data_IF_501390611696
#
_entry.id   IF_501390611696
#
_cell.length_a   1.000
_cell.length_b   1.000
_cell.length_c   1.000
_cell.angle_alpha   90.00
_cell.angle_beta   90.00
_cell.angle_gamma   90.00
#
_symmetry.space_group_name_H-M   'P 1'
#
loop_
_entity.id
_entity.type
_entity.pdbx_description
1 polymer ?
#
# COMPACT_ATOMS: atom_id res chain seq x y z
N UNK A 1 0.16 -0.55 -9.08
CA UNK A 1 0.39 1.02 -8.71
C UNK A 1 -1.38 1.69 -8.81
N UNK A 2 -1.48 1.62 -10.13
CA UNK A 2 -2.94 2.55 -10.87
C UNK A 2 -3.54 2.11 -10.24
N UNK A 3 -4.06 0.40 -9.61
CA UNK A 3 -5.77 -0.22 -9.32
C UNK A 3 -5.26 0.44 -7.76
N UNK A 4 -3.98 -0.10 -7.07
CA UNK A 4 -4.03 0.60 -5.80
C UNK A 4 -4.70 1.55 -5.23
N UNK A 5 -3.89 2.54 -6.67
CA UNK A 5 -4.58 4.16 -6.39
C UNK A 5 -5.66 4.09 -6.51
N UNK A 6 -6.41 4.10 -7.59
CA UNK A 6 -8.26 3.92 -7.67
C UNK A 6 -8.80 3.37 -6.51
N UNK A 7 -8.54 1.84 -6.27
CA UNK A 7 -9.05 1.76 -4.96
C UNK A 7 -8.97 2.14 -3.80
N UNK A 8 -7.88 3.19 -3.73
CA UNK A 8 -7.95 3.59 -2.37
C UNK A 8 -8.69 5.07 -2.29
N UNK A 9 -9.10 5.34 -3.72
CA UNK A 9 -9.96 7.02 -3.64
C UNK A 9 -11.25 6.06 -4.03
N UNK A 10 -11.82 5.01 -4.09
CA UNK A 10 -13.00 4.67 -4.44
C UNK A 10 -13.53 4.26 -3.11
N UNK A 11 -12.31 3.95 -1.45
CA UNK A 11 -12.89 3.08 -0.06
C UNK A 11 -12.63 1.85 -0.08
N UNK A 12 -12.04 1.34 -0.97
CA UNK A 12 -11.77 -0.09 -1.42
C UNK A 12 -10.43 -0.38 -0.69
N UNK A 13 -10.50 -0.41 0.38
CA UNK A 13 -9.23 -0.23 1.03
C UNK A 13 -8.58 -1.73 0.99
N UNK A 14 -9.36 -2.72 1.02
CA UNK A 14 -8.54 -3.78 1.06
C UNK A 14 -8.17 -4.75 -0.05
N UNK A 15 -8.94 -4.24 -1.23
CA UNK A 15 -8.51 -4.35 -2.97
C UNK A 15 -7.04 -3.55 -3.09
N UNK A 16 -7.04 -2.49 -2.19
CA UNK A 16 -6.07 -1.39 -2.86
C UNK A 16 -4.56 -2.08 -1.80
N UNK A 17 -4.82 -2.70 -0.56
CA UNK A 17 -4.19 -3.65 0.59
C UNK A 17 -3.16 -5.26 -0.69
N UNK A 18 -4.14 -5.73 -1.01
CA UNK A 18 -3.69 -6.50 -2.03
C UNK A 18 -3.15 -6.57 -3.00
N UNK A 19 -3.67 -5.49 -3.77
CA UNK A 19 -2.65 -4.64 -4.93
C UNK A 19 -1.23 -4.14 -4.63
N UNK A 20 -1.23 -3.10 -3.62
CA UNK A 20 0.39 -3.14 -2.84
C UNK A 20 1.08 -4.44 -2.38
N UNK A 21 0.37 -5.33 -1.94
CA UNK A 21 1.31 -6.74 -1.31
C UNK A 21 2.11 -7.27 -2.31
N UNK A 22 1.04 -7.28 -4.16
CA UNK A 22 1.25 -8.04 -4.85
C UNK A 22 2.33 -6.96 -5.87
N UNK A 23 2.65 -6.07 -5.17
CA UNK A 23 3.13 -4.89 -5.76
C UNK A 23 5.01 -4.60 -5.26
N UNK A 24 4.87 -4.58 -3.69
CA UNK A 24 6.11 -4.96 -3.01
C UNK A 24 6.41 -6.36 -3.08
N UNK A 25 5.58 -7.82 -3.27
CA UNK A 25 6.54 -8.77 -3.76
C UNK A 25 7.27 -8.92 -5.08
N UNK A 26 7.36 -8.05 -5.66
CA UNK A 26 8.43 -7.86 -6.79
C UNK A 26 9.47 -6.51 -6.35
N UNK A 27 10.53 -6.78 -7.11
CA UNK A 27 11.52 -5.97 -6.99
C UNK A 27 11.52 -4.60 -8.02
N UNK A 28 10.45 -4.04 -7.51
CA UNK A 28 10.23 -2.73 -8.06
C UNK A 28 10.51 -1.18 -7.77
N UNK A 29 10.51 -0.31 -7.79
CA UNK A 29 10.36 1.20 -7.79
C UNK A 29 9.53 1.43 -6.44
N UNK A 30 8.58 0.36 -5.79
CA UNK A 30 7.67 0.31 -4.54
C UNK A 30 8.85 -0.50 -3.45
N UNK A 31 8.70 0.54 -2.48
CA UNK A 31 9.15 0.63 -1.22
C UNK A 31 8.58 0.80 -0.17
N UNK A 32 8.44 0.15 1.21
CA UNK A 32 7.69 0.33 2.28
C UNK A 32 7.30 1.88 2.38
N UNK A 33 8.69 2.34 2.00
CA UNK A 33 8.67 3.91 2.75
C UNK A 33 8.42 4.54 1.69
N UNK A 34 8.14 4.10 0.23
CA UNK A 34 7.22 5.46 -0.33
C UNK A 34 5.93 5.59 -0.01
N UNK A 35 5.30 4.00 0.30
CA UNK A 35 3.82 4.10 0.83
C UNK A 35 3.79 4.59 1.80
N UNK A 36 4.74 4.88 2.93
CA UNK A 36 4.74 6.12 4.22
C UNK A 36 4.72 7.53 3.94
N UNK A 37 5.44 7.59 2.59
CA UNK A 37 5.63 8.94 2.25
C UNK A 37 4.52 9.53 1.52
N UNK A 38 3.40 9.01 0.73
CA UNK A 38 2.62 9.30 -0.65
C UNK A 38 1.72 9.63 0.61
N UNK A 39 0.39 10.90 0.27
CA UNK A 39 -0.53 11.61 0.72
C UNK A 39 -1.37 10.80 0.47
N UNK A 40 -1.43 10.05 -0.91
CA UNK A 40 -2.54 9.06 -1.82
C UNK A 40 -2.68 7.82 -0.58
N UNK A 41 -2.30 7.51 0.18
CA UNK A 41 -2.30 6.27 0.88
C UNK A 41 -2.66 6.62 2.42
N UNK A 42 -2.82 7.86 2.72
CA UNK A 42 -3.06 8.58 4.36
C UNK A 42 -3.96 8.09 4.52
N UNK A 43 -5.28 7.30 3.93
CA UNK A 43 -6.16 6.44 4.86
C UNK A 43 -5.56 5.10 4.62
N UNK A 44 -5.47 4.82 3.82
CA UNK A 44 -4.72 3.45 4.36
C UNK A 44 -3.72 2.80 5.54
N UNK A 45 -3.21 4.29 5.67
CA UNK A 45 -2.31 4.49 6.86
C UNK A 45 -3.22 4.06 8.36
N UNK A 46 -3.99 4.22 8.61
CA UNK A 46 -5.02 3.91 10.06
C UNK A 46 -5.74 2.65 9.63
N UNK A 47 -4.84 1.56 8.58
CA UNK A 47 -5.61 -0.05 8.95
C UNK A 47 -4.60 -0.94 9.57
N UNK A 48 -4.88 -1.59 9.81
CA UNK A 48 -3.68 -2.19 11.11
C UNK A 48 -2.87 -3.36 10.07
N UNK A 49 -3.76 -3.97 8.98
CA UNK A 49 -3.41 -4.86 7.46
C UNK A 49 -2.25 -3.82 7.05
N UNK A 50 -2.81 -2.92 6.61
CA UNK A 50 -1.77 -2.31 5.88
C UNK A 50 -0.45 -2.16 6.73
N UNK A 51 -0.21 -1.50 7.90
CA UNK A 51 0.84 -1.33 8.99
C UNK A 51 1.64 -2.75 9.14
N UNK A 52 0.97 -4.01 9.16
CA UNK A 52 1.54 -4.91 9.34
C UNK A 52 2.34 -5.38 7.50
N UNK A 53 2.07 -5.09 6.54
CA UNK A 53 2.59 -5.11 5.23
C UNK A 53 3.56 -4.26 5.31
N UNK A 54 3.57 -3.20 5.34
CA UNK A 54 5.05 -1.91 5.71
C UNK A 54 5.66 -3.08 6.51
N UNK A 55 5.35 -3.48 7.37
CA UNK A 55 6.63 -4.00 8.54
C UNK A 55 7.12 -5.19 7.88
N UNK A 56 6.14 -6.03 7.27
CA UNK A 56 6.67 -7.41 6.37
C UNK A 56 8.10 -7.00 5.35
N UNK A 57 7.66 -5.84 4.74
CA UNK A 57 8.75 -5.29 3.86
C UNK A 57 9.57 -4.36 4.20
N UNK A 58 9.41 -4.01 5.52
CA UNK A 58 10.64 -3.14 6.11
C UNK A 58 11.99 -3.61 6.32
N UNK A 59 12.59 -3.52 5.11
CA UNK A 59 14.34 -4.22 5.24
C UNK A 59 15.43 -2.98 6.29
#
# INVERSE_FOLDING_TARGET
>A
MVMALIYTIVGEYELAIDELEYALSIPAWCSPEYLRGDPLFEPLQKIPRFQQLLDRYQH
#
